data_IF_659245265043
#
_entry.id   IF_659245265043
#
_cell.length_a   1.000
_cell.length_b   1.000
_cell.length_c   1.000
_cell.angle_alpha   90.00
_cell.angle_beta   90.00
_cell.angle_gamma   90.00
#
_symmetry.space_group_name_H-M   'P 1'
#
loop_
_entity.id
_entity.type
_entity.pdbx_description
1 polymer ?
#
# COMPACT_ATOMS: atom_id res chain seq x y z
N UNK A 1 7.56 27.75 -14.12
CA UNK A 1 6.72 28.03 -12.58
C UNK A 1 5.91 28.49 -12.87
N UNK A 2 5.03 29.27 -13.43
CA UNK A 2 3.50 29.69 -13.52
C UNK A 2 2.55 28.40 -13.79
N UNK A 3 3.24 28.02 -15.29
CA UNK A 3 2.23 26.39 -15.55
C UNK A 3 2.38 25.53 -14.45
N UNK A 4 3.66 25.24 -13.66
CA UNK A 4 3.73 23.95 -12.39
C UNK A 4 2.77 24.40 -11.08
N UNK A 5 2.80 26.20 -10.84
CA UNK A 5 1.86 26.11 -10.03
C UNK A 5 0.47 25.95 -10.64
N UNK A 6 0.10 26.67 -11.33
CA UNK A 6 -0.90 25.95 -11.84
C UNK A 6 -1.56 24.49 -11.90
N UNK A 7 -1.08 23.60 -12.75
CA UNK A 7 -1.20 22.56 -12.23
C UNK A 7 -1.04 21.80 -11.15
N UNK A 8 -0.50 22.06 -10.00
CA UNK A 8 -0.75 21.72 -8.60
C UNK A 8 -1.90 22.15 -7.98
N UNK A 9 -2.59 23.23 -8.65
CA UNK A 9 -4.03 23.70 -7.80
C UNK A 9 -4.87 23.20 -8.66
N UNK A 10 -4.64 22.88 -9.66
CA UNK A 10 -6.06 21.98 -10.20
C UNK A 10 -5.76 20.65 -9.90
N UNK A 11 -4.42 20.18 -9.50
CA UNK A 11 -4.51 19.02 -9.13
C UNK A 11 -4.50 18.44 -8.16
N UNK A 12 -4.81 19.76 -6.80
CA UNK A 12 -5.23 19.74 -5.56
C UNK A 12 -7.07 19.59 -5.43
N UNK A 13 -7.22 20.40 -6.89
CA UNK A 13 -8.83 20.50 -6.93
C UNK A 13 -9.33 19.10 -7.71
N UNK A 14 -8.71 17.89 -7.83
CA UNK A 14 -9.00 16.82 -8.00
C UNK A 14 -9.29 17.00 -9.61
N UNK A 15 -8.57 17.81 -10.78
CA UNK A 15 -9.10 18.36 -12.12
C UNK A 15 -7.59 17.72 -12.80
N UNK A 16 -7.38 16.55 -12.45
CA UNK A 16 -6.04 15.71 -13.05
C UNK A 16 -5.85 15.74 -14.81
N UNK A 17 -7.31 15.77 -15.10
CA UNK A 17 -6.93 15.57 -16.93
C UNK A 17 -6.76 17.36 -17.21
N UNK A 18 -6.93 18.08 -16.60
CA UNK A 18 -6.79 19.76 -16.81
C UNK A 18 -4.82 19.53 -16.23
N UNK A 19 -4.69 19.70 -15.36
CA UNK A 19 -3.11 19.45 -14.36
C UNK A 19 -2.04 18.79 -15.30
N UNK A 20 -2.60 17.52 -15.94
CA UNK A 20 -1.55 16.85 -16.66
C UNK A 20 -0.99 17.55 -18.16
N UNK A 21 -1.92 17.86 -19.11
CA UNK A 21 -1.37 19.10 -19.59
C UNK A 21 -0.21 20.18 -19.45
N UNK A 22 -0.79 20.59 -17.90
CA UNK A 22 0.41 22.08 -17.51
C UNK A 22 1.26 21.67 -17.04
N UNK A 23 1.71 20.50 -16.23
CA UNK A 23 3.05 19.67 -16.01
C UNK A 23 3.54 18.83 -16.99
N UNK A 24 3.29 18.51 -18.76
CA UNK A 24 3.49 18.12 -19.43
C UNK A 24 4.56 19.83 -20.33
N UNK A 25 3.54 21.03 -20.23
CA UNK A 25 4.03 22.53 -20.89
C UNK A 25 4.90 22.78 -20.17
N UNK A 26 5.37 22.54 -18.52
CA UNK A 26 6.17 23.07 -17.67
C UNK A 26 7.47 22.13 -18.34
N UNK A 27 7.67 21.19 -18.40
CA UNK A 27 8.48 20.57 -18.37
C UNK A 27 8.85 21.44 -19.92
N UNK A 28 8.12 20.75 -20.67
CA UNK A 28 8.76 21.34 -22.30
C UNK A 28 9.23 23.08 -22.18
N UNK A 29 8.87 23.57 -21.45
CA UNK A 29 9.64 25.06 -21.26
C UNK A 29 10.64 25.15 -20.61
N UNK A 30 11.15 24.15 -20.11
CA UNK A 30 12.43 23.84 -19.03
C UNK A 30 13.24 22.30 -18.73
N UNK A 31 13.26 22.17 -20.12
CA UNK A 31 14.04 20.88 -19.77
C UNK A 31 15.37 20.56 -19.02
N UNK A 32 15.90 21.93 -19.35
CA UNK A 32 17.19 21.43 -18.09
C UNK A 32 17.15 22.25 -16.76
N UNK A 33 15.80 22.20 -16.32
CA UNK A 33 15.55 22.40 -15.11
C UNK A 33 16.23 21.84 -13.91
N UNK A 34 17.24 22.07 -12.70
CA UNK A 34 17.71 21.51 -11.89
C UNK A 34 16.64 20.49 -11.25
N UNK A 35 15.55 20.87 -11.00
CA UNK A 35 13.87 20.70 -10.22
C UNK A 35 13.40 19.81 -10.94
N UNK A 36 13.71 19.12 -12.44
CA UNK A 36 12.50 18.60 -13.15
C UNK A 36 11.84 17.62 -12.62
N UNK A 37 12.70 17.00 -11.81
CA UNK A 37 12.13 15.78 -10.94
C UNK A 37 11.24 15.81 -10.29
N UNK A 38 10.81 17.14 -9.43
CA UNK A 38 9.67 17.99 -8.64
C UNK A 38 8.53 17.70 -9.63
N UNK A 39 8.90 18.21 -11.07
CA UNK A 39 7.63 18.48 -11.59
C UNK A 39 7.32 16.97 -11.95
N UNK A 40 7.97 15.72 -12.20
CA UNK A 40 7.74 14.94 -13.21
C UNK A 40 7.02 14.02 -11.63
N UNK A 41 7.64 14.17 -10.17
CA UNK A 41 7.02 13.52 -8.81
C UNK A 41 5.31 13.89 -9.15
N UNK A 42 5.00 15.46 -9.00
CA UNK A 42 3.80 15.74 -9.49
C UNK A 42 3.12 15.63 -10.25
N UNK A 43 3.56 15.23 -11.67
CA UNK A 43 2.66 14.40 -12.54
C UNK A 43 2.76 12.88 -12.57
N UNK A 44 3.63 12.17 -11.95
CA UNK A 44 3.46 10.83 -11.38
C UNK A 44 2.27 10.79 -10.48
N UNK A 45 1.69 11.62 -9.61
CA UNK A 45 1.19 11.57 -8.81
C UNK A 45 -0.27 11.89 -8.96
N UNK A 46 -0.48 13.14 -10.63
CA UNK A 46 -1.84 13.29 -10.86
C UNK A 46 -2.18 12.26 -11.84
N UNK A 47 -1.51 11.41 -12.72
CA UNK A 47 -1.84 10.03 -13.33
C UNK A 47 -2.18 8.98 -12.04
N UNK A 48 -1.43 8.40 -10.79
CA UNK A 48 -1.67 8.05 -9.80
C UNK A 48 -3.58 7.81 -9.49
N UNK A 49 -3.58 9.26 -9.54
CA UNK A 49 -5.04 9.39 -8.81
C UNK A 49 -6.42 9.86 -9.97
N UNK A 50 -5.45 10.09 -11.41
CA UNK A 50 -6.57 9.78 -12.23
C UNK A 50 -7.04 8.11 -12.53
N UNK A 51 -5.52 7.29 -12.48
CA UNK A 51 -5.94 5.67 -12.50
C UNK A 51 -6.89 5.39 -12.02
N UNK A 52 -6.86 6.41 -10.53
CA UNK A 52 -7.56 5.88 -9.03
C UNK A 52 -9.40 6.07 -9.48
N UNK A 53 -9.58 7.53 -9.69
CA UNK A 53 -10.43 7.59 -10.59
C UNK A 53 -11.42 6.91 -11.65
N UNK A 54 -10.56 6.36 -12.49
CA UNK A 54 -10.78 5.68 -13.82
C UNK A 54 -10.84 4.38 -13.27
N UNK A 55 -10.59 4.09 -12.34
CA UNK A 55 -10.64 2.66 -11.59
C UNK A 55 -11.75 2.48 -10.80
N UNK A 56 -12.09 3.60 -10.29
CA UNK A 56 -13.72 3.33 -9.58
C UNK A 56 -14.80 3.68 -10.48
N UNK A 57 -14.46 4.62 -11.33
CA UNK A 57 -15.27 4.35 -12.41
C UNK A 57 -15.44 3.10 -13.56
N UNK A 58 -15.32 2.12 -12.69
CA UNK A 58 -14.59 0.89 -13.71
C UNK A 58 -14.08 1.19 -15.64
N UNK A 59 -13.61 2.11 -15.48
CA UNK A 59 -12.79 2.22 -16.75
C UNK A 59 -11.25 1.37 -16.60
N UNK A 60 -11.30 0.05 -16.50
CA UNK A 60 -10.37 -0.29 -16.30
C UNK A 60 -9.11 -0.66 -17.28
N UNK A 61 -8.76 -0.08 -18.55
CA UNK A 61 -7.70 0.20 -19.60
C UNK A 61 -7.48 1.15 -19.63
N UNK A 62 -8.71 2.38 -19.20
CA UNK A 62 -7.79 3.72 -18.86
C UNK A 62 -7.28 4.24 -18.09
N UNK A 63 -7.65 3.11 -16.65
CA UNK A 63 -7.08 2.55 -15.65
C UNK A 63 -5.51 2.72 -15.18
N UNK A 64 -5.20 1.30 -16.28
CA UNK A 64 -4.69 0.60 -16.55
C UNK A 64 -3.34 1.25 -17.15
N UNK A 65 -3.84 2.23 -17.99
CA UNK A 65 -2.88 3.41 -18.58
C UNK A 65 -2.66 4.50 -18.48
N UNK A 66 -3.22 4.96 -17.42
CA UNK A 66 -2.55 5.87 -16.32
C UNK A 66 -2.30 5.83 -15.35
N UNK A 67 -2.02 4.39 -14.63
CA UNK A 67 -1.18 3.53 -13.69
C UNK A 67 0.42 3.98 -14.36
N UNK A 68 0.58 3.32 -15.50
CA UNK A 68 1.56 3.17 -16.52
C UNK A 68 2.32 3.92 -16.47
N UNK A 69 1.33 5.69 -16.68
CA UNK A 69 1.88 6.50 -17.30
C UNK A 69 2.65 7.02 -15.60
N UNK A 70 2.08 6.66 -14.72
CA UNK A 70 2.18 7.03 -13.47
C UNK A 70 3.65 6.24 -12.75
N UNK A 71 3.71 5.15 -13.41
CA UNK A 71 4.70 4.56 -12.57
C UNK A 71 6.16 4.60 -14.10
N UNK A 72 5.92 4.91 -14.83
CA UNK A 72 7.19 5.63 -16.28
C UNK A 72 7.34 6.86 -15.78
N UNK A 73 6.52 7.28 -15.51
CA UNK A 73 7.08 8.81 -14.93
C UNK A 73 7.67 8.98 -13.37
N UNK A 74 7.16 8.29 -12.47
CA UNK A 74 8.05 8.55 -11.35
C UNK A 74 8.84 7.76 -11.17
N UNK A 75 9.43 6.66 -12.03
CA UNK A 75 10.74 5.69 -12.50
C UNK A 75 11.85 6.62 -13.53
N UNK A 76 10.97 8.10 -14.06
CA UNK A 76 11.78 8.89 -14.87
C UNK A 76 12.30 10.15 -13.46
N UNK A 77 11.39 10.38 -12.82
CA UNK A 77 11.92 11.25 -11.31
C UNK A 77 12.62 10.62 -11.03
N UNK A 78 12.73 9.71 -10.39
CA UNK A 78 13.78 8.92 -9.59
C UNK A 78 15.17 8.58 -10.13
N UNK A 79 15.36 8.46 -11.32
CA UNK A 79 16.69 8.12 -12.32
C UNK A 79 17.47 9.79 -12.24
N UNK A 80 16.72 10.84 -11.91
CA UNK A 80 16.74 12.50 -12.37
C UNK A 80 17.44 12.94 -10.68
N UNK A 81 16.55 12.03 -9.62
CA UNK A 81 17.40 12.56 -8.36
C UNK A 81 18.72 12.27 -8.13
N UNK A 82 19.09 14.10 -7.80
CA UNK A 82 20.53 14.16 -7.44
C UNK A 82 21.51 13.21 -6.53
N UNK A 83 22.60 12.93 -6.21
CA UNK A 83 23.18 11.74 -5.92
C UNK A 83 23.30 12.41 -4.48
N UNK A 84 23.67 13.30 -4.30
CA UNK A 84 23.82 14.23 -2.89
C UNK A 84 22.34 14.83 -2.33
N UNK A 85 21.08 14.43 -2.71
CA UNK A 85 20.37 14.43 -1.78
C UNK A 85 19.27 12.85 -1.55
N UNK A 86 20.30 12.06 -0.91
CA UNK A 86 19.48 10.60 -1.18
C UNK A 86 18.33 10.82 0.03
N UNK A 87 17.69 11.84 0.94
CA UNK A 87 16.39 11.77 1.82
C UNK A 87 15.55 12.11 0.97
N UNK A 88 15.35 12.62 -0.57
CA UNK A 88 14.55 12.45 -1.03
C UNK A 88 14.08 11.56 -1.61
N UNK A 89 14.73 10.60 -1.92
CA UNK A 89 14.89 9.29 -2.63
C UNK A 89 13.13 8.49 -1.99
N UNK A 90 12.91 8.02 -0.16
CA UNK A 90 11.80 7.58 -0.11
C UNK A 90 10.77 7.82 -0.54
N UNK A 91 10.62 9.48 -0.36
CA UNK A 91 9.55 10.24 -0.20
C UNK A 91 9.21 9.67 -1.77
N UNK A 92 9.67 9.76 -2.93
CA UNK A 92 9.41 9.67 -4.74
C UNK A 92 8.97 8.44 -5.40
N UNK A 93 9.84 7.41 -4.17
CA UNK A 93 9.21 5.65 -4.26
C UNK A 93 7.64 5.66 -4.09
N UNK A 94 7.27 6.32 -2.90
CA UNK A 94 5.95 6.53 -2.72
C UNK A 94 5.05 6.46 -3.66
N UNK A 95 5.20 6.88 -4.98
CA UNK A 95 3.95 7.06 -6.01
C UNK A 95 3.88 5.75 -6.66
N UNK A 96 5.57 5.70 -7.20
CA UNK A 96 5.79 4.35 -7.71
C UNK A 96 5.28 2.87 -6.77
N UNK A 97 5.46 2.85 -5.61
CA UNK A 97 5.49 1.50 -5.05
C UNK A 97 3.71 1.57 -5.05
N UNK A 98 3.11 2.82 -4.91
CA UNK A 98 1.37 2.43 -4.63
C UNK A 98 0.57 2.41 -5.92
N UNK A 99 1.54 2.63 -7.15
CA UNK A 99 1.13 2.49 -8.59
C UNK A 99 1.16 0.85 -9.39
N UNK A 100 2.45 0.60 -8.90
CA UNK A 100 2.77 -0.72 -8.97
C UNK A 100 1.98 -2.06 -8.21
N UNK A 101 1.47 -1.10 -6.96
CA UNK A 101 1.26 -2.26 -6.18
C UNK A 101 -0.84 -2.34 -6.65
N UNK A 102 -1.28 -1.58 -6.87
CA UNK A 102 -2.91 -1.09 -7.17
C UNK A 102 -3.02 -1.90 -8.81
N UNK A 103 -1.45 -1.37 -9.36
CA UNK A 103 -1.32 -2.44 -11.18
C UNK A 103 -1.26 -3.84 -10.75
N UNK A 104 -0.30 -4.52 -9.71
CA UNK A 104 -0.57 -5.96 -9.65
C UNK A 104 -1.97 -6.64 -9.30
N UNK A 105 -2.33 -5.74 -8.35
CA UNK A 105 -3.76 -6.07 -7.34
C UNK A 105 -4.95 -6.17 -8.09
N UNK A 106 -5.01 -5.13 -8.72
CA UNK A 106 -6.16 -5.51 -9.34
C UNK A 106 -6.40 -5.22 -10.98
N UNK A 107 -5.21 -5.00 -11.80
CA UNK A 107 -5.26 -4.91 -13.33
C UNK A 107 -4.17 -5.85 -14.13
N UNK A 108 -3.07 -5.91 -13.35
CA UNK A 108 -2.12 -6.75 -14.27
C UNK A 108 -0.76 -7.63 -13.55
N UNK A 109 -1.84 -8.78 -13.08
CA UNK A 109 -0.97 -9.97 -12.02
C UNK A 109 0.77 -9.86 -12.19
N UNK A 110 0.98 -10.05 -13.63
CA UNK A 110 2.45 -10.01 -13.85
C UNK A 110 3.07 -8.86 -13.33
N UNK A 111 2.83 -7.71 -13.09
CA UNK A 111 3.38 -7.04 -12.19
C UNK A 111 3.69 -7.02 -10.98
N UNK A 112 3.03 -7.85 -10.27
CA UNK A 112 3.30 -8.60 -9.41
C UNK A 112 4.74 -8.47 -8.56
N UNK A 113 6.13 -9.23 -9.62
CA UNK A 113 7.24 -8.58 -8.93
C UNK A 113 7.93 -7.64 -8.92
N UNK A 114 7.68 -6.46 -9.61
CA UNK A 114 7.90 -5.38 -10.13
C UNK A 114 7.42 -4.59 -8.95
N UNK A 115 6.16 -5.05 -8.33
CA UNK A 115 5.83 -3.84 -7.47
C UNK A 115 6.22 -4.42 -5.74
N UNK A 116 6.37 -5.70 -5.92
CA UNK A 116 7.72 -6.54 -4.58
C UNK A 116 9.08 -5.38 -4.55
N UNK A 117 9.81 -5.59 -5.70
CA UNK A 117 11.08 -5.26 -6.03
C UNK A 117 11.07 -3.62 -5.85
N UNK A 118 9.92 -2.59 -5.88
CA UNK A 118 9.87 -1.53 -5.76
C UNK A 118 9.69 -0.98 -4.31
N UNK A 119 9.06 -1.76 -3.34
CA UNK A 119 9.06 -2.15 -2.29
C UNK A 119 10.18 -2.12 -1.38
N UNK A 120 11.18 -3.81 -1.65
CA UNK A 120 12.17 -4.11 -1.16
C UNK A 120 13.56 -2.96 -1.14
N UNK A 121 13.50 -2.17 -2.52
CA UNK A 121 14.19 -1.04 -2.31
C UNK A 121 13.66 0.52 -1.65
N UNK A 122 12.89 0.35 -1.55
CA UNK A 122 12.04 1.67 -0.57
C UNK A 122 12.17 1.21 0.92
N UNK A 123 12.01 -0.05 1.22
CA UNK A 123 12.28 -0.67 2.20
C UNK A 123 14.18 -0.70 2.68
N UNK A 124 14.73 -0.51 1.86
CA UNK A 124 16.64 -0.45 1.73
C UNK A 124 17.37 0.71 2.09
N UNK A 125 16.22 1.89 1.81
CA UNK A 125 16.23 3.21 1.89
C UNK A 125 15.66 4.09 3.28
N UNK A 126 14.95 2.82 3.70
CA UNK A 126 14.09 3.59 5.36
C UNK A 126 15.12 3.16 6.32
N UNK A 127 15.10 4.23 7.15
CA UNK A 127 16.17 4.37 8.60
C UNK A 127 15.06 4.10 9.61
N UNK A 128 14.08 4.25 9.67
CA UNK A 128 12.83 3.85 10.82
C UNK A 128 12.65 3.47 11.07
N UNK A 129 12.42 1.98 12.21
CA UNK A 129 11.88 0.84 12.28
C UNK A 129 11.14 1.18 11.58
N UNK A 130 9.99 2.12 12.37
CA UNK A 130 8.57 2.57 12.19
C UNK A 130 8.18 2.46 10.21
N UNK A 131 8.92 3.10 9.55
CA UNK A 131 8.74 3.12 8.42
C UNK A 131 9.24 1.57 7.81
N UNK A 132 10.07 1.13 8.06
CA UNK A 132 10.01 -0.24 7.54
C UNK A 132 9.90 -1.17 8.04
N UNK A 133 8.97 -1.25 9.27
CA UNK A 133 8.22 -2.07 9.28
C UNK A 133 6.50 -1.67 8.41
N UNK A 134 6.35 -0.68 8.16
CA UNK A 134 4.97 -0.11 7.59
C UNK A 134 4.99 -0.72 6.32
N UNK A 135 6.53 -0.57 5.51
CA UNK A 135 6.62 -0.84 4.27
C UNK A 135 6.58 -2.41 4.40
N UNK A 136 7.28 -3.36 4.67
CA UNK A 136 7.16 -4.37 5.04
C UNK A 136 5.62 -5.08 5.10
N UNK A 137 4.59 -4.37 5.71
CA UNK A 137 3.43 -4.94 5.91
C UNK A 137 2.55 -4.35 4.02
N UNK A 138 3.04 -3.76 3.88
CA UNK A 138 2.30 -2.97 2.72
C UNK A 138 2.92 -4.25 1.46
N UNK A 139 4.48 -5.09 1.58
CA UNK A 139 4.61 -6.14 0.84
C UNK A 139 3.67 -7.04 0.95
N UNK A 140 3.64 -7.44 2.78
CA UNK A 140 2.44 -8.66 3.13
C UNK A 140 1.41 -8.53 2.31
N UNK A 141 0.46 -7.18 2.63
CA UNK A 141 -0.57 -6.59 1.92
C UNK A 141 -0.89 -7.18 0.33
N UNK A 142 0.20 -6.40 -0.23
CA UNK A 142 0.22 -7.01 -1.70
C UNK A 142 0.00 -8.62 -1.84
N UNK A 143 1.07 -9.52 -1.07
CA UNK A 143 0.65 -11.10 -1.16
C UNK A 143 -0.42 -11.41 -0.98
N UNK A 144 -0.85 -10.68 -0.16
CA UNK A 144 -2.13 -11.26 0.73
C UNK A 144 -3.51 -10.72 -0.59
N UNK A 145 -3.40 -9.47 -0.90
CA UNK A 145 -4.32 -9.52 -2.07
C UNK A 145 -4.26 -10.11 -3.83
N UNK A 146 -2.99 -10.44 -3.31
CA UNK A 146 -3.13 -11.67 -4.47
C UNK A 146 -2.99 -13.70 -4.01
N UNK A 147 -3.56 -13.28 -3.58
CA UNK A 147 -4.29 -14.84 -3.08
C UNK A 147 -2.78 -15.53 -2.46
N UNK A 148 -1.28 -15.17 -2.03
CA UNK A 148 -0.14 -15.57 -1.68
C UNK A 148 0.09 -15.35 -0.34
N UNK A 149 -0.93 -16.51 0.30
CA UNK A 149 -1.19 -16.34 1.73
C UNK A 149 -0.24 -16.25 2.95
N UNK A 150 0.55 -17.58 2.55
CA UNK A 150 1.41 -17.94 3.06
C UNK A 150 2.77 -16.91 3.13
N UNK A 151 2.96 -16.28 2.10
CA UNK A 151 4.33 -15.06 1.73
C UNK A 151 3.82 -13.81 2.79
N UNK A 152 2.47 -13.83 2.60
CA UNK A 152 1.67 -12.65 3.15
C UNK A 152 2.23 -12.48 4.51
N UNK A 153 1.57 -14.08 5.44
CA UNK A 153 1.92 -14.00 7.03
C UNK A 153 3.38 -13.94 7.05
N UNK A 154 4.48 -14.70 6.27
CA UNK A 154 5.57 -14.34 6.81
C UNK A 154 6.14 -12.71 6.60
N UNK A 155 5.79 -12.30 5.71
CA UNK A 155 6.12 -10.78 5.35
C UNK A 155 5.23 -10.08 6.76
N UNK A 156 4.11 -10.11 7.16
CA UNK A 156 3.42 -9.50 7.99
C UNK A 156 4.35 -9.77 9.49
N UNK A 157 4.88 -11.19 9.68
CA UNK A 157 5.53 -11.33 10.81
C UNK A 157 7.28 -10.69 10.61
N UNK A 158 7.48 -10.33 10.16
CA UNK A 158 9.22 -9.80 9.60
C UNK A 158 8.60 -8.33 9.81
N UNK A 159 7.49 -7.88 9.10
CA UNK A 159 7.05 -6.08 9.77
C UNK A 159 6.72 -6.32 11.36
N UNK A 160 6.16 -7.48 12.18
CA UNK A 160 6.10 -7.07 13.63
C UNK A 160 7.69 -7.47 13.96
N UNK A 161 8.45 -8.26 13.44
CA UNK A 161 10.09 -8.24 14.37
C UNK A 161 11.04 -6.83 14.08
N UNK A 162 10.41 -6.04 13.32
CA UNK A 162 10.94 -5.24 13.29
C UNK A 162 10.52 -3.71 14.26
N UNK A 163 8.97 -3.60 14.14
CA UNK A 163 8.29 -2.80 14.73
C UNK A 163 6.94 -3.96 16.17
N UNK A 164 6.84 -4.58 16.78
CA UNK A 164 5.83 -5.51 17.05
C UNK A 164 4.68 -4.50 17.45
N UNK A 165 4.36 -3.36 17.55
CA UNK A 165 3.72 -2.23 17.77
C UNK A 165 2.78 -1.71 16.72
N UNK A 166 3.17 -2.68 15.37
CA UNK A 166 2.65 -2.14 13.87
C UNK A 166 1.42 -2.30 13.59
N UNK A 167 0.76 -1.25 13.95
CA UNK A 167 -1.06 -1.37 14.33
C UNK A 167 -1.07 -2.14 12.65
N UNK A 168 -0.78 -2.12 11.35
CA UNK A 168 -0.70 -2.43 10.49
C UNK A 168 -0.47 -3.79 9.88
N UNK A 169 0.52 -4.10 10.66
CA UNK A 169 1.26 -5.63 10.53
C UNK A 169 0.47 -6.57 11.62
N UNK A 170 0.42 -5.93 12.77
CA UNK A 170 -0.78 -6.85 13.24
C UNK A 170 -2.40 -6.94 12.94
N UNK A 171 -3.42 -5.95 12.75
CA UNK A 171 -4.44 -6.13 11.97
C UNK A 171 -3.80 -7.06 10.47
N UNK A 172 -3.20 -7.03 9.71
CA UNK A 172 -2.84 -7.40 8.44
C UNK A 172 -2.58 -9.25 8.42
N UNK A 173 -2.04 -9.56 9.89
CA UNK A 173 -1.34 -10.50 10.23
C UNK A 173 -2.76 -11.41 11.01
N UNK A 174 -3.22 -10.85 11.60
CA UNK A 174 -4.98 -11.35 12.26
C UNK A 174 -5.70 -11.66 10.77
N UNK A 175 -6.17 -10.90 10.05
CA UNK A 175 -6.92 -10.96 8.79
C UNK A 175 -5.89 -12.24 7.87
N UNK A 176 -4.86 -12.01 8.04
CA UNK A 176 -4.60 -13.54 6.73
C UNK A 176 -4.97 -14.40 6.86
N UNK A 177 -4.32 -14.59 8.68
CA UNK A 177 -4.38 -16.12 9.56
C UNK A 177 -6.18 -16.25 9.33
N UNK A 178 -6.91 -15.69 9.73
CA UNK A 178 -8.31 -15.47 9.73
C UNK A 178 -8.89 -15.48 8.29
N UNK A 179 -8.47 -15.14 7.56
CA UNK A 179 -9.07 -15.70 6.02
C UNK A 179 -8.25 -17.03 5.85
N UNK A 180 -7.49 -17.79 5.92
CA UNK A 180 -6.81 -18.99 5.98
C UNK A 180 -8.12 -20.14 6.18
N UNK A 181 -7.81 -20.94 5.42
CA UNK A 181 -8.92 -22.25 5.36
C UNK A 181 -8.62 -23.36 6.16
N UNK A 182 -7.00 -23.05 6.82
CA UNK A 182 -6.89 -23.86 7.90
C UNK A 182 -7.22 -23.56 9.72
N UNK A 183 -7.87 -24.10 10.19
CA UNK A 183 -8.45 -23.73 11.34
C UNK A 183 -7.49 -23.86 12.34
N UNK A 184 -6.53 -24.62 12.23
CA UNK A 184 -5.28 -24.49 12.93
C UNK A 184 -4.85 -22.78 13.29
N UNK A 185 -4.95 -22.03 12.49
CA UNK A 185 -4.12 -20.79 12.62
C UNK A 185 -5.43 -19.64 13.21
N UNK A 186 -6.24 -20.28 13.56
CA UNK A 186 -7.54 -18.98 13.87
C UNK A 186 -7.37 -19.17 15.64
N UNK A 187 -6.67 -19.67 16.16
CA UNK A 187 -6.33 -19.57 17.77
C UNK A 187 -4.93 -18.28 17.15
N UNK A 188 -4.11 -18.47 16.89
CA UNK A 188 -3.12 -17.15 16.49
C UNK A 188 -3.56 -16.27 15.79
N UNK A 189 -4.83 -15.97 15.19
CA UNK A 189 -5.36 -14.77 14.18
C UNK A 189 -6.50 -14.03 15.51
N UNK A 190 -7.22 -15.31 16.56
CA UNK A 190 -7.71 -14.45 17.95
C UNK A 190 -6.80 -13.82 18.94
N UNK A 191 -5.18 -14.15 18.97
CA UNK A 191 -4.57 -13.63 19.59
C UNK A 191 -3.99 -12.40 18.84
N UNK A 192 -3.53 -11.94 18.24
CA UNK A 192 -3.07 -11.18 17.04
C UNK A 192 -4.19 -9.82 16.78
N UNK A 193 -5.24 -10.56 16.67
CA UNK A 193 -6.25 -9.60 16.48
C UNK A 193 -6.91 -9.11 18.09
N UNK A 194 -6.57 -9.44 18.86
CA UNK A 194 -7.26 -8.82 20.68
C UNK A 194 -6.15 -8.48 20.52
N UNK A 195 -4.47 -8.65 20.23
CA UNK A 195 -3.39 -7.41 20.27
C UNK A 195 -3.37 -6.03 19.66
N UNK A 196 -3.89 -6.09 18.21
CA UNK A 196 -4.67 -5.30 17.91
C UNK A 196 -5.47 -4.13 18.58
N UNK A 197 -6.94 -4.80 18.27
CA UNK A 197 -7.92 -4.43 19.52
C UNK A 197 -7.57 -3.22 20.27
N UNK A 198 -6.82 -4.09 21.19
CA UNK A 198 -6.16 -3.49 22.68
C UNK A 198 -5.29 -1.91 22.19
N UNK A 199 -4.17 -1.96 21.61
CA UNK A 199 -3.41 -1.14 20.69
C UNK A 199 -4.16 -0.19 20.29
N UNK A 200 -5.04 -0.06 19.68
CA UNK A 200 -5.85 0.18 18.39
C UNK A 200 -7.04 1.08 19.16
N UNK A 201 -7.53 0.66 20.35
CA UNK A 201 -9.19 0.61 20.81
C UNK A 201 -9.25 2.69 21.14
N UNK A 202 -8.23 3.27 21.16
CA UNK A 202 -7.69 4.60 21.23
C UNK A 202 -7.98 5.52 20.52
N UNK A 203 -7.63 5.09 18.94
CA UNK A 203 -7.00 5.77 17.70
C UNK A 203 -8.64 5.82 17.17
N UNK A 204 -9.32 6.73 16.67
CA UNK A 204 -10.29 7.21 15.64
C UNK A 204 -9.96 6.93 14.55
N UNK A 205 -8.77 6.55 14.10
CA UNK A 205 -8.28 6.20 12.49
C UNK A 205 -8.85 5.06 12.28
N UNK A 206 -8.64 4.02 13.53
CA UNK A 206 -8.56 2.46 13.38
C UNK A 206 -9.88 2.14 13.93
N UNK A 207 -11.22 3.11 14.18
CA UNK A 207 -12.50 2.58 14.39
C UNK A 207 -13.15 1.63 13.93
N UNK A 208 -13.00 2.09 12.50
CA UNK A 208 -13.45 0.82 11.74
C UNK A 208 -12.89 -0.60 11.19
N UNK A 209 -11.57 -0.75 11.86
CA UNK A 209 -10.57 -1.56 11.86
C UNK A 209 -10.93 -2.50 13.32
N UNK A 210 -10.75 -1.97 14.23
CA UNK A 210 -10.79 -2.13 15.67
C UNK A 210 -12.66 -3.03 15.55
N UNK A 211 -13.69 -2.01 14.74
CA UNK A 211 -15.11 -2.65 14.68
C UNK A 211 -15.09 -4.20 13.81
N UNK A 212 -14.25 -4.22 12.44
CA UNK A 212 -14.33 -5.32 12.17
C UNK A 212 -13.33 -6.34 12.63
N UNK A 213 -12.05 -6.19 13.67
CA UNK A 213 -11.47 -7.17 14.14
C UNK A 213 -12.31 -7.80 15.28
N UNK A 214 -13.07 -7.20 16.21
CA UNK A 214 -13.92 -7.26 16.38
C UNK A 214 -15.08 -8.50 16.81
N UNK A 215 -15.75 -8.24 15.61
CA UNK A 215 -16.77 -9.40 14.74
C UNK A 215 -15.82 -10.26 14.61
N UNK A 216 -14.57 -10.42 13.60
CA UNK A 216 -13.61 -11.58 13.59
C UNK A 216 -13.65 -12.11 15.25
N UNK A 217 -13.63 -11.74 15.97
CA UNK A 217 -13.13 -12.24 17.02
C UNK A 217 -14.18 -13.19 17.94
N UNK A 218 -15.23 -12.90 17.89
CA UNK A 218 -16.76 -13.24 18.24
C UNK A 218 -16.89 -14.21 17.40
N UNK A 219 -16.71 -14.54 15.89
CA UNK A 219 -17.12 -15.20 15.09
C UNK A 219 -16.05 -16.69 15.43
N UNK A 220 -14.85 -16.43 15.49
CA UNK A 220 -14.09 -17.33 16.07
C UNK A 220 -13.45 -18.23 16.93
N UNK A 221 -13.86 -16.83 18.25
CA UNK A 221 -14.66 -17.56 19.58
C UNK A 221 -15.48 -18.63 19.73
N UNK A 222 -16.53 -18.26 19.08
CA UNK A 222 -17.86 -19.07 18.68
C UNK A 222 -17.17 -20.28 18.16
N UNK A 223 -16.75 -20.75 16.97
CA UNK A 223 -16.05 -21.80 16.12
C UNK A 223 -15.97 -22.49 17.18
N UNK A 224 -14.45 -22.14 17.96
CA UNK A 224 -13.67 -22.92 18.59
C UNK A 224 -14.24 -23.00 19.69
N UNK A 225 -15.58 -22.98 20.48
CA UNK A 225 -16.43 -23.54 21.37
C UNK A 225 -17.20 -23.84 20.70
N UNK A 226 -18.00 -24.24 19.71
CA UNK A 226 -18.28 -25.78 19.01
C UNK A 226 -17.83 -26.42 18.59
N UNK A 227 -16.90 -26.50 18.10
CA UNK A 227 -15.81 -27.30 18.07
C UNK A 227 -15.39 -28.13 19.22
N UNK A 228 -14.99 -27.78 20.41
CA UNK A 228 -14.37 -28.06 21.65
C UNK A 228 -16.09 -28.84 22.24
N UNK A 229 -16.87 -28.33 22.33
CA UNK A 229 -17.95 -29.13 22.48
C UNK A 229 -18.35 -30.28 22.20
N UNK A 230 -17.94 -30.63 20.69
CA UNK A 230 -18.79 -31.54 19.08
C UNK A 230 -17.12 -32.64 20.00
N UNK A 231 -16.44 -31.75 20.05
CA UNK A 231 -15.30 -33.13 20.84
C UNK A 231 -15.68 -33.88 21.93
N UNK A 232 -15.77 -33.05 22.68
CA UNK A 232 -16.28 -33.59 24.28
C UNK A 232 -17.79 -34.03 23.57
N UNK A 233 -18.61 -34.35 23.31
CA UNK A 233 -19.51 -34.98 22.85
C UNK A 233 -19.55 -36.24 21.87
N UNK A 234 -18.22 -36.63 21.80
CA UNK A 234 -17.54 -38.08 20.75
C UNK A 234 -17.62 -39.37 21.83
N UNK A 235 -17.79 -40.16 21.56
CA UNK A 235 -17.90 -41.59 22.64
C UNK A 235 -16.66 -42.20 22.42
#
# INVERSE_FOLDING_TARGET
IRQFNAANELARAGKYEEAIPLYKSALEASPDHPQLYVVLIRMAEAYHNLGVERFNNRQREEAKEAFNLAIETARKAISMIPQDKPEQKPEYHGVLCRSLAVMATYLDPARLSEAISAHEELLAMQTTPADRARTQAQIAKIYLDTAKSEEAVAAYRKALEIDPNSLDALFGLGNALAQSPDPSKYPEALTILKQFVEKAKSDPQRANQVQQANEMIAAFSQFLEEQRRGQRKRP
#
